data_IF_250105402570
#
_entry.id   IF_250105402570
#
_cell.length_a   1.000
_cell.length_b   1.000
_cell.length_c   1.000
_cell.angle_alpha   90.00
_cell.angle_beta   90.00
_cell.angle_gamma   90.00
#
_symmetry.space_group_name_H-M   'P 1'
#
loop_
_entity.id
_entity.type
_entity.pdbx_description
1 polymer ?
#
# COMPACT_ATOMS: atom_id res chain seq x y z
N UNK A 1 11.12 12.22 25.74
CA UNK A 1 9.88 12.23 25.07
C UNK A 1 9.33 10.97 24.53
N UNK A 2 8.79 10.11 24.69
CA UNK A 2 8.61 9.02 24.13
C UNK A 2 7.98 8.86 22.68
N UNK A 3 8.65 7.95 21.65
CA UNK A 3 7.73 8.35 20.41
C UNK A 3 6.16 7.82 19.87
N UNK A 4 5.53 8.52 19.14
CA UNK A 4 4.33 8.03 19.14
C UNK A 4 3.90 6.72 18.45
N UNK A 5 3.77 5.77 19.49
CA UNK A 5 3.53 4.02 18.84
C UNK A 5 1.85 4.64 17.99
N UNK A 6 2.78 3.71 17.12
CA UNK A 6 1.96 3.32 16.09
C UNK A 6 0.93 2.09 15.86
N UNK A 7 -0.61 2.41 15.95
CA UNK A 7 -1.38 1.45 16.39
C UNK A 7 -2.10 0.83 15.17
N UNK A 8 -2.46 -0.09 15.25
CA UNK A 8 -3.43 -1.09 14.09
C UNK A 8 -4.66 -0.52 13.69
N UNK A 9 -5.16 -0.46 15.11
CA UNK A 9 -6.81 0.02 14.40
C UNK A 9 -7.12 1.54 14.02
N UNK A 10 -5.81 2.14 13.83
CA UNK A 10 -6.31 3.55 12.82
C UNK A 10 -5.11 3.91 11.37
N UNK A 11 -4.53 2.71 10.93
CA UNK A 11 -3.83 2.81 9.32
C UNK A 11 -5.22 3.44 8.62
N UNK A 12 -5.14 4.26 8.04
CA UNK A 12 -5.72 4.67 6.72
C UNK A 12 -4.70 4.82 5.63
N UNK A 13 -5.23 3.88 4.65
CA UNK A 13 -4.43 3.43 3.15
C UNK A 13 -5.47 4.31 1.86
N UNK A 14 -4.95 5.33 1.44
CA UNK A 14 -5.97 5.65 0.12
C UNK A 14 -5.38 5.19 -0.76
N UNK A 15 -6.02 5.44 -1.85
CA UNK A 15 -5.76 5.22 -3.71
C UNK A 15 -6.29 5.85 -4.52
N UNK A 16 -5.96 6.16 -5.38
CA UNK A 16 -6.51 6.57 -6.73
C UNK A 16 -6.65 8.12 -6.95
N UNK A 17 -7.35 8.74 -7.50
CA UNK A 17 -7.79 10.34 -7.88
C UNK A 17 -9.29 10.33 -8.58
N UNK A 18 -10.43 10.40 -7.30
CA UNK A 18 -10.11 10.97 -6.28
C UNK A 18 -9.50 9.77 -5.29
N UNK A 19 -8.76 10.10 -3.98
CA UNK A 19 -8.23 9.16 -2.67
C UNK A 19 -9.36 8.85 -2.16
N UNK A 20 -9.40 7.06 -2.68
CA UNK A 20 -10.57 6.09 -1.45
C UNK A 20 -9.80 5.37 -0.38
N UNK A 21 -10.21 5.55 0.63
CA UNK A 21 -9.72 4.56 1.47
C UNK A 21 -10.30 3.64 1.57
N UNK A 22 -9.45 2.30 1.78
CA UNK A 22 -10.00 1.09 1.75
C UNK A 22 -9.27 0.66 2.86
N UNK A 23 -9.05 1.22 4.23
CA UNK A 23 -8.68 0.46 5.63
C UNK A 23 -9.76 -0.35 6.09
N UNK A 24 -10.92 0.03 5.75
CA UNK A 24 -12.00 -0.85 6.50
C UNK A 24 -12.22 -2.79 5.84
N UNK A 25 -11.21 -2.72 4.74
CA UNK A 25 -11.49 -4.03 3.89
C UNK A 25 -10.06 -4.68 4.11
N UNK A 26 -8.96 -3.70 4.76
CA UNK A 26 -7.22 -4.20 4.87
C UNK A 26 -7.24 -4.47 6.17
N UNK A 27 -6.77 -6.11 6.25
CA UNK A 27 -6.65 -6.77 7.50
C UNK A 27 -4.99 -6.85 7.70
N UNK A 28 -3.93 -6.11 6.75
CA UNK A 28 -2.79 -6.28 6.43
C UNK A 28 -2.60 -4.84 5.64
N UNK A 29 -1.35 -4.17 6.18
CA UNK A 29 -0.91 -3.10 5.17
C UNK A 29 0.70 -3.16 5.27
N UNK A 30 1.80 -4.12 4.76
CA UNK A 30 2.79 -3.59 5.48
C UNK A 30 3.66 -2.69 4.32
N UNK A 31 4.20 -1.99 4.04
CA UNK A 31 5.84 -1.58 3.33
C UNK A 31 7.00 -1.58 3.84
N UNK A 32 7.69 -2.47 2.60
CA UNK A 32 8.72 -3.39 2.61
C UNK A 32 9.38 -2.98 1.57
N UNK A 33 10.92 -3.31 1.59
CA UNK A 33 12.14 -3.07 -0.02
C UNK A 33 13.09 -4.28 0.36
N UNK A 34 13.43 -4.49 -1.12
CA UNK A 34 14.10 -5.37 -1.37
C UNK A 34 15.44 -4.78 -2.43
N UNK A 35 16.49 -5.35 -2.70
CA UNK A 35 17.05 -5.09 -3.34
C UNK A 35 16.70 -5.10 -4.92
N UNK A 36 17.23 -4.42 -5.62
CA UNK A 36 16.60 -4.87 -7.13
C UNK A 36 17.46 -5.78 -7.40
N UNK A 37 17.21 -7.25 -8.08
CA UNK A 37 18.05 -7.82 -8.99
C UNK A 37 18.53 -7.15 -10.09
N UNK A 38 19.16 -6.19 -10.04
CA UNK A 38 20.16 -4.89 -11.40
C UNK A 38 21.43 -5.75 -11.32
N UNK A 39 22.23 -6.05 -12.46
CA UNK A 39 23.57 -6.82 -12.57
C UNK A 39 24.24 -5.16 -13.44
N UNK A 40 23.38 -3.98 -13.85
CA UNK A 40 23.81 -2.64 -14.53
C UNK A 40 23.07 -1.99 -13.13
N UNK A 41 23.17 -1.38 -11.98
CA UNK A 41 22.73 0.04 -11.83
C UNK A 41 23.10 1.30 -13.12
N UNK A 42 22.35 1.67 -12.91
CA UNK A 42 22.31 2.75 -14.29
C UNK A 42 22.65 4.13 -13.51
N UNK A 43 23.19 5.50 -13.92
CA UNK A 43 23.48 6.77 -12.91
C UNK A 43 22.04 7.02 -12.45
N UNK A 44 21.13 6.94 -12.89
CA UNK A 44 19.70 7.37 -12.49
C UNK A 44 19.13 6.47 -11.56
N UNK A 45 19.94 4.97 -11.25
CA UNK A 45 18.96 3.98 -9.90
C UNK A 45 20.66 4.35 -8.88
N UNK A 46 21.55 4.84 -9.37
CA UNK A 46 22.77 5.81 -8.29
C UNK A 46 22.34 6.79 -7.86
N UNK A 47 21.37 7.97 -8.28
CA UNK A 47 21.43 8.92 -7.96
C UNK A 47 19.81 9.01 -6.80
N UNK A 48 19.55 7.69 -6.81
CA UNK A 48 18.22 7.68 -5.95
C UNK A 48 18.62 7.72 -4.73
N UNK A 49 18.44 8.43 -3.37
CA UNK A 49 18.62 8.15 -2.23
C UNK A 49 18.21 6.69 -1.79
N UNK A 50 19.16 5.85 -1.24
CA UNK A 50 18.50 4.19 -1.47
C UNK A 50 19.11 3.17 -2.30
N UNK A 51 19.88 3.12 -3.50
CA UNK A 51 20.08 2.60 -4.37
C UNK A 51 18.72 1.58 -5.48
N UNK A 52 19.32 1.32 -5.99
CA UNK A 52 18.55 0.32 -7.10
C UNK A 52 17.78 -0.56 -5.82
N UNK A 53 16.76 -0.18 -5.24
CA UNK A 53 16.07 -0.93 -4.88
C UNK A 53 14.46 -0.65 -4.53
N UNK A 54 13.77 -1.95 -4.57
CA UNK A 54 12.09 -1.56 -5.33
C UNK A 54 11.76 -2.15 -3.75
N UNK A 55 10.62 -0.77 -3.70
CA UNK A 55 9.70 -0.66 -2.57
C UNK A 55 8.52 -1.20 -3.11
N UNK A 56 8.12 -2.01 -2.13
CA UNK A 56 6.63 -2.65 -2.64
C UNK A 56 6.07 -2.40 -0.97
N UNK A 57 4.27 -2.83 -1.17
CA UNK A 57 3.33 -2.71 0.03
C UNK A 57 2.69 -3.69 -0.23
N UNK A 58 2.85 -5.08 0.69
CA UNK A 58 2.47 -6.16 1.09
C UNK A 58 0.67 -5.70 1.74
N UNK A 59 -0.32 -6.17 0.53
CA UNK A 59 -1.78 -5.85 1.69
C UNK A 59 -2.57 -7.69 1.87
N UNK A 60 -3.00 -7.53 2.54
CA UNK A 60 -3.94 -8.40 2.56
C UNK A 60 -5.27 -7.82 3.08
N UNK A 61 -6.23 -8.07 2.48
CA UNK A 61 -7.71 -7.77 1.91
C UNK A 61 -8.70 -8.70 2.30
N UNK A 62 -10.05 -8.13 2.61
CA UNK A 62 -11.20 -9.10 2.71
C UNK A 62 -11.85 -9.21 1.36
N UNK A 63 -12.25 -10.44 0.83
CA UNK A 63 -12.78 -10.85 -0.13
C UNK A 63 -14.38 -10.53 -0.31
N UNK A 64 -14.51 -8.89 -0.83
CA UNK A 64 -15.39 -8.35 -1.52
C UNK A 64 -16.48 -8.25 -2.89
N UNK A 65 -17.19 -8.50 -3.29
CA UNK A 65 -17.90 -8.86 -4.57
C UNK A 65 -18.76 -7.00 -4.70
N UNK A 66 -18.62 -5.99 -3.53
CA UNK A 66 -19.15 -5.09 -3.14
C UNK A 66 -18.52 -3.60 -4.46
N UNK A 67 -19.00 -2.83 -4.71
CA UNK A 67 -18.32 -1.88 -5.94
C UNK A 67 -17.43 -0.91 -4.98
N UNK A 68 -17.15 -1.16 -3.88
CA UNK A 68 -16.94 0.21 -3.25
C UNK A 68 -15.79 -0.76 -2.57
N UNK A 69 -15.51 -2.29 -2.54
CA UNK A 69 -14.65 -3.14 -1.99
C UNK A 69 -13.11 -3.50 -2.70
N UNK A 70 -12.12 -3.12 -2.07
CA UNK A 70 -10.97 -3.41 -2.22
C UNK A 70 -10.22 -4.50 -3.09
N UNK A 71 -10.85 -5.33 -3.07
CA UNK A 71 -11.03 -6.19 -4.31
C UNK A 71 -11.66 -6.23 -5.54
N UNK A 72 -12.50 -5.31 -5.48
CA UNK A 72 -12.80 -4.95 -6.78
C UNK A 72 -12.53 -3.67 -7.16
N UNK A 73 -11.74 -3.23 -6.26
CA UNK A 73 -10.69 -2.14 -7.21
C UNK A 73 -9.49 -2.29 -7.75
N UNK A 74 -9.05 -3.66 -7.17
CA UNK A 74 -7.92 -3.93 -7.37
C UNK A 74 -7.89 -4.83 -9.35
N UNK A 75 -9.35 -5.47 -8.87
CA UNK A 75 -9.69 -6.35 -10.18
C UNK A 75 -9.98 -5.60 -11.49
N UNK A 76 -10.59 -4.22 -11.45
CA UNK A 76 -11.36 -3.31 -12.55
C UNK A 76 -9.23 -2.29 -12.71
N UNK A 77 -8.60 -2.28 -11.72
CA UNK A 77 -7.80 -1.50 -11.97
C UNK A 77 -5.93 -2.08 -12.24
N UNK A 78 -6.13 -3.43 -12.62
CA UNK A 78 -5.08 -4.46 -12.22
C UNK A 78 -3.96 -3.82 -13.00
N UNK A 79 -2.43 -3.40 -12.96
CA UNK A 79 -1.76 -2.84 -13.18
C UNK A 79 -1.28 -1.46 -13.58
N UNK A 80 -2.65 -0.89 -13.48
CA UNK A 80 -2.22 0.77 -13.49
C UNK A 80 -1.70 1.39 -12.38
N UNK A 81 -0.98 2.64 -12.28
CA UNK A 81 -0.34 3.41 -11.93
C UNK A 81 -1.17 4.37 -11.00
N UNK A 82 -1.33 4.22 -9.76
CA UNK A 82 -1.83 5.46 -8.78
C UNK A 82 -0.99 6.00 -7.72
N UNK A 83 -1.71 7.17 -7.49
CA UNK A 83 -1.13 7.75 -6.13
C UNK A 83 -1.71 6.88 -5.13
N UNK A 84 -0.50 6.88 -4.15
CA UNK A 84 -1.28 5.88 -3.12
C UNK A 84 -0.19 7.24 -1.60
N UNK A 85 -1.22 6.88 -0.50
CA UNK A 85 -1.18 7.81 0.32
C UNK A 85 -1.54 6.52 1.52
N UNK A 86 -0.04 6.10 2.21
CA UNK A 86 -0.49 4.99 3.25
C UNK A 86 0.14 6.58 4.79
N UNK A 87 -0.77 6.45 5.81
CA UNK A 87 -1.04 7.26 7.47
C UNK A 87 -0.87 6.40 7.85
N UNK A 88 0.13 5.82 8.87
CA UNK A 88 -0.20 5.20 9.48
C UNK A 88 -0.69 5.30 11.11
N UNK A 89 -0.79 6.33 11.43
CA UNK A 89 -1.03 7.32 12.43
C UNK A 89 -2.85 7.71 11.83
N UNK A 90 -3.18 7.21 11.15
CA UNK A 90 -4.69 7.40 10.61
C UNK A 90 -5.58 8.88 10.82
N UNK A 91 -4.17 10.03 10.92
CA UNK A 91 -4.42 11.37 11.19
C UNK A 91 -5.07 11.61 9.50
N UNK A 92 -5.78 12.52 9.17
CA UNK A 92 -5.91 13.51 8.26
C UNK A 92 -5.20 14.21 7.36
N UNK A 93 -4.15 14.78 7.93
CA UNK A 93 -3.09 15.98 7.73
C UNK A 93 -1.93 15.05 8.35
N UNK A 94 -0.65 15.15 7.16
CA UNK A 94 0.71 14.49 7.45
C UNK A 94 1.15 16.03 8.62
N UNK A 95 1.94 15.34 9.57
CA UNK A 95 2.67 16.31 10.48
C UNK A 95 4.23 15.50 10.53
N UNK A 96 4.72 16.45 10.89
CA UNK A 96 6.30 15.70 11.57
C UNK A 96 6.53 14.62 12.71
N UNK A 97 5.53 14.82 13.57
CA UNK A 97 5.29 13.70 14.35
C UNK A 97 4.26 12.56 14.05
N UNK A 98 3.55 12.50 13.29
CA UNK A 98 2.73 11.85 11.82
C UNK A 98 2.72 12.08 10.42
N UNK A 99 4.13 11.45 10.10
CA UNK A 99 3.93 11.53 8.68
C UNK A 99 3.28 10.50 7.67
N UNK A 100 2.74 11.13 6.33
CA UNK A 100 2.11 10.09 5.57
C UNK A 100 3.61 9.80 5.06
N UNK A 101 2.87 8.25 4.50
CA UNK A 101 3.89 8.09 2.91
C UNK A 101 2.87 7.79 1.92
N UNK A 102 3.56 8.75 0.94
CA UNK A 102 2.91 9.31 -0.29
C UNK A 102 3.84 8.87 -1.77
N UNK A 103 2.89 8.31 -2.46
CA UNK A 103 4.23 8.32 -4.16
C UNK A 103 3.29 7.43 -4.96
N UNK A 104 3.92 7.09 -6.10
CA UNK A 104 2.73 5.77 -7.21
C UNK A 104 3.17 4.55 -6.42
N UNK A 105 1.85 3.70 -6.62
CA UNK A 105 1.91 2.37 -6.68
C UNK A 105 1.66 1.92 -8.05
N UNK A 106 1.81 0.75 -8.10
CA UNK A 106 1.70 -0.03 -9.29
C UNK A 106 0.49 -1.07 -8.58
N UNK A 107 -1.02 -1.40 -9.06
CA UNK A 107 -1.83 -2.46 -8.40
C UNK A 107 -1.37 -3.48 -8.91
N UNK A 108 -1.49 -4.59 -8.23
CA UNK A 108 -1.01 -5.97 -8.47
C UNK A 108 -1.87 -6.51 -9.20
N UNK A 109 -1.45 -7.72 -9.16
CA UNK A 109 -2.44 -8.95 -9.98
C UNK A 109 -3.46 -8.98 -9.45
N UNK A 110 -4.92 -9.38 -10.26
CA UNK A 110 -6.30 -9.66 -10.00
C UNK A 110 -6.07 -10.72 -9.04
N UNK A 111 -7.03 -10.35 -7.62
CA UNK A 111 -7.33 -10.74 -6.62
C UNK A 111 -7.33 -12.31 -6.84
N UNK A 112 -7.56 -13.44 -5.81
CA UNK A 112 -8.01 -14.67 -6.27
C UNK A 112 -9.85 -14.18 -5.23
N UNK A 113 -10.44 -15.32 -5.64
CA UNK A 113 -11.86 -15.29 -5.09
C UNK A 113 -11.90 -16.86 -4.72
N UNK A 114 -12.77 -16.64 -3.84
CA UNK A 114 -13.13 -18.26 -3.37
C UNK A 114 -12.13 -18.61 -2.17
N UNK A 115 -12.93 -20.08 -1.49
CA UNK A 115 -12.09 -20.72 -0.57
C UNK A 115 -13.26 -21.26 -0.17
N UNK A 116 -12.58 -23.09 1.24
CA UNK A 116 -12.89 -23.82 2.08
C UNK A 116 -14.16 -22.83 2.66
N UNK A 117 -15.56 -24.32 2.65
CA UNK A 117 -16.86 -23.91 3.49
C UNK A 117 -16.40 -23.96 4.87
N UNK A 118 -16.69 -23.32 5.43
CA UNK A 118 -16.50 -22.65 7.10
C UNK A 118 -17.68 -21.74 7.28
N UNK A 119 -18.38 -22.45 8.92
CA UNK A 119 -19.87 -21.60 9.15
C UNK A 119 -19.33 -19.74 9.43
N UNK A 120 -18.42 -19.50 9.94
CA UNK A 120 -18.04 -18.39 10.29
C UNK A 120 -15.74 -17.75 9.47
N UNK A 121 -16.11 -18.64 8.22
CA UNK A 121 -15.25 -18.17 7.17
C UNK A 121 -15.14 -16.97 6.53
N UNK A 122 -14.69 -16.26 7.05
CA UNK A 122 -14.01 -14.80 5.88
C UNK A 122 -13.23 -15.15 5.11
N UNK A 123 -13.26 -14.89 3.48
CA UNK A 123 -12.42 -15.14 2.75
C UNK A 123 -11.46 -13.91 2.82
N UNK A 124 -10.38 -14.41 2.57
CA UNK A 124 -9.23 -13.27 2.44
C UNK A 124 -8.30 -13.16 0.80
N UNK A 125 -7.80 -12.20 0.58
CA UNK A 125 -6.72 -12.12 -0.42
C UNK A 125 -5.49 -11.53 0.00
N UNK A 126 -3.75 -12.22 -0.26
CA UNK A 126 -3.38 -11.45 -0.12
C UNK A 126 -2.73 -10.74 -1.86
N UNK A 127 -2.31 -9.62 -1.97
CA UNK A 127 -1.54 -9.00 -3.01
C UNK A 127 -0.54 -7.93 -2.54
N UNK A 128 0.92 -7.87 -3.46
CA UNK A 128 1.94 -7.38 -3.51
C UNK A 128 1.73 -6.48 -4.78
N UNK A 129 1.94 -4.88 -4.39
CA UNK A 129 1.62 -3.85 -5.23
C UNK A 129 3.22 -3.47 -5.19
N UNK A 130 4.02 -2.73 -6.42
CA UNK A 130 5.28 -2.17 -6.30
C UNK A 130 4.80 -0.96 -6.51
N UNK A 131 5.89 -0.19 -5.79
CA UNK A 131 6.23 1.07 -5.58
C UNK A 131 6.73 1.95 -6.74
N UNK A 132 6.54 2.50 -7.38
CA UNK A 132 6.98 2.92 -8.42
C UNK A 132 8.10 4.10 -8.01
N UNK A 133 9.46 4.03 -7.81
CA UNK A 133 10.45 5.01 -7.81
C UNK A 133 10.46 4.58 -5.70
N UNK A 134 10.94 6.08 -4.80
CA UNK A 134 10.87 5.83 -4.08
C UNK A 134 9.92 6.28 -3.34
N UNK A 135 9.42 5.86 -2.23
CA UNK A 135 7.90 6.54 -1.08
C UNK A 135 8.45 8.02 -0.55
N UNK A 136 7.73 9.37 -0.91
CA UNK A 136 8.08 10.46 -0.29
C UNK A 136 7.41 10.23 1.35
N UNK A 137 8.13 10.90 2.41
CA UNK A 137 7.46 11.01 3.60
C UNK A 137 7.48 12.40 3.28
N UNK A 138 5.87 11.91 3.63
CA UNK A 138 4.83 13.89 3.59
C UNK A 138 5.18 13.56 5.01
N UNK A 139 5.63 15.82 5.87
CA UNK A 139 5.83 15.91 7.13
C UNK A 139 5.19 16.60 7.03
N UNK A 140 3.76 17.44 6.01
CA UNK A 140 3.81 18.19 6.28
C UNK A 140 4.00 19.59 6.26
N UNK A 141 5.52 19.91 5.56
CA UNK A 141 5.79 21.43 5.54
C UNK A 141 5.93 21.58 4.16
#
# INVERSE_FOLDING_TARGET
MGSTRIKGKQLALKFGTPAVDYWADTTKCEMNNEKADEDTVTFEDAAVPGGARLYYLDLTGVQSTDTASLWRYIWEHTGEEVPFTYAPHGNAVATPAQPHFVGTIKIGPRPVIGGEAGRDTTFTFDSRWDIVGVPVLDDGA
#
